data_IF_915904428784
#
_entry.id   IF_915904428784
#
_cell.length_a   1.000
_cell.length_b   1.000
_cell.length_c   1.000
_cell.angle_alpha   90.00
_cell.angle_beta   90.00
_cell.angle_gamma   90.00
#
_symmetry.space_group_name_H-M   'P 1'
#
loop_
_entity.id
_entity.type
_entity.pdbx_description
1 polymer ?
#
# COMPACT_ATOMS: atom_id res chain seq x y z
N UNK A 1 8.70 12.12 -1.06
CA UNK A 1 9.67 11.54 -1.72
C UNK A 1 10.66 12.26 -3.32
N UNK A 2 11.78 12.39 -3.35
CA UNK A 2 12.48 13.10 -3.98
C UNK A 2 12.64 12.18 -5.17
N UNK A 3 11.98 12.70 -6.37
CA UNK A 3 12.07 12.07 -8.02
C UNK A 3 11.49 10.85 -8.28
N UNK A 4 10.40 10.59 -8.04
CA UNK A 4 9.44 9.48 -8.84
C UNK A 4 9.82 8.07 -8.25
N UNK A 5 10.50 8.00 -7.27
CA UNK A 5 10.77 6.27 -7.10
C UNK A 5 12.35 5.83 -7.36
N UNK A 6 12.74 6.74 -8.27
CA UNK A 6 14.19 6.35 -9.09
C UNK A 6 14.82 5.65 -8.51
N UNK A 7 15.00 4.03 -8.88
CA UNK A 7 15.99 3.18 -8.15
C UNK A 7 15.06 2.46 -6.73
N UNK A 8 13.85 2.86 -6.31
CA UNK A 8 13.07 2.42 -5.41
C UNK A 8 12.53 1.54 -5.09
N UNK A 9 12.56 0.29 -4.29
CA UNK A 9 11.26 -1.10 -4.61
C UNK A 9 10.10 -0.95 -3.91
N UNK A 10 9.63 -0.93 -4.54
CA UNK A 10 7.86 -0.98 -3.44
C UNK A 10 7.31 -1.77 -4.14
N UNK A 11 7.05 -2.51 -2.64
CA UNK A 11 6.39 -3.58 -1.90
C UNK A 11 4.86 -2.93 -2.20
N UNK A 12 3.94 -3.93 -2.78
CA UNK A 12 2.45 -3.56 -2.61
C UNK A 12 1.60 -5.03 -2.76
N UNK A 13 0.67 -4.99 -1.86
CA UNK A 13 -0.93 -5.69 -1.82
C UNK A 13 -2.20 -5.05 -2.06
N UNK A 14 -2.99 -6.00 -2.71
CA UNK A 14 -4.12 -5.34 -2.86
C UNK A 14 -5.33 -5.81 -2.10
N UNK A 15 -5.98 -5.93 -0.90
CA UNK A 15 -7.09 -6.62 -0.96
C UNK A 15 -8.33 -6.04 -1.01
N UNK A 16 -9.57 -7.04 -0.14
CA UNK A 16 -10.82 -7.00 0.15
C UNK A 16 -11.35 -6.41 1.03
N UNK A 17 -12.09 -5.05 1.26
CA UNK A 17 -12.52 -4.62 2.73
C UNK A 17 -13.80 -4.48 2.15
N UNK A 18 -14.85 -3.93 3.66
CA UNK A 18 -16.05 -3.50 3.56
C UNK A 18 -16.45 -2.26 2.61
N UNK A 19 -15.35 -1.32 2.42
CA UNK A 19 -15.55 -0.25 1.66
C UNK A 19 -15.15 -0.56 0.09
N UNK A 20 -14.72 -1.54 -0.61
CA UNK A 20 -14.38 -2.42 -1.79
C UNK A 20 -13.35 -2.50 -1.50
N UNK A 21 -12.18 -2.19 -2.70
CA UNK A 21 -10.51 -2.83 -3.14
C UNK A 21 -9.67 -1.73 -2.01
N UNK A 22 -8.44 -2.31 -1.57
CA UNK A 22 -7.91 -1.37 -0.42
C UNK A 22 -6.59 -1.65 -0.86
N UNK A 23 -5.62 -0.82 -1.59
CA UNK A 23 -3.95 -1.36 -2.16
C UNK A 23 -3.15 -0.55 -0.76
N UNK A 24 -2.29 -1.19 -0.28
CA UNK A 24 -0.93 -0.95 1.01
C UNK A 24 0.14 -0.52 -0.30
N UNK A 25 0.67 0.11 -0.49
CA UNK A 25 2.22 0.33 -0.75
C UNK A 25 3.12 0.67 0.35
N UNK A 26 4.50 -0.18 -0.19
CA UNK A 26 5.10 0.36 1.02
C UNK A 26 6.88 1.15 0.80
N UNK A 27 7.80 1.51 0.60
CA UNK A 27 9.23 1.38 0.33
C UNK A 27 9.73 0.51 1.21
N UNK A 28 11.61 0.49 1.46
CA UNK A 28 12.23 -0.13 2.63
C UNK A 28 11.88 0.79 3.90
N UNK A 29 11.69 1.87 3.90
CA UNK A 29 11.31 3.00 5.02
C UNK A 29 10.43 2.80 5.72
N UNK A 30 8.81 2.42 4.81
CA UNK A 30 7.57 1.88 5.56
C UNK A 30 6.42 2.27 4.12
N UNK A 31 5.45 2.45 4.92
CA UNK A 31 4.26 2.71 4.16
C UNK A 31 4.18 3.99 3.66
N UNK A 32 4.38 4.51 1.68
CA UNK A 32 4.60 5.63 1.20
C UNK A 32 3.10 5.67 1.02
N UNK A 33 2.05 4.90 0.61
CA UNK A 33 0.54 4.85 0.21
C UNK A 33 -0.40 3.64 1.07
N UNK A 34 -1.43 4.03 1.57
CA UNK A 34 -2.73 3.41 1.16
C UNK A 34 -3.94 4.00 0.08
N UNK A 35 -4.35 3.08 -0.44
CA UNK A 35 -5.55 3.52 -1.53
C UNK A 35 -6.79 3.13 -0.71
N UNK A 36 -7.83 3.84 -1.21
CA UNK A 36 -9.38 2.75 -1.80
C UNK A 36 -10.01 3.21 -2.97
N UNK A 37 -10.31 1.85 -3.73
CA UNK A 37 -10.97 2.03 -5.13
C UNK A 37 -12.02 1.11 -5.01
N UNK A 38 -13.40 0.95 -5.67
CA UNK A 38 -14.48 -0.05 -5.63
C UNK A 38 -13.63 -1.09 -6.92
N UNK A 39 -12.84 -0.89 -7.91
CA UNK A 39 -11.96 -1.20 -8.56
C UNK A 39 -10.52 -1.66 -8.44
N UNK A 40 -10.17 -2.83 -8.08
CA UNK A 40 -8.56 -3.26 -7.98
C UNK A 40 -8.06 -2.74 -9.08
N UNK A 41 -7.96 -2.75 -9.85
CA UNK A 41 -6.96 -2.35 -11.37
C UNK A 41 -6.84 -0.90 -11.40
N UNK A 42 -7.82 0.08 -11.00
CA UNK A 42 -7.41 1.16 -11.08
C UNK A 42 -6.86 1.49 -9.93
N UNK A 43 -6.59 0.75 -8.57
CA UNK A 43 -5.58 1.08 -7.67
C UNK A 43 -4.00 0.60 -8.09
N UNK A 44 -3.82 -0.30 -8.52
CA UNK A 44 -2.54 -0.61 -9.36
C UNK A 44 -2.44 0.28 -10.82
N UNK A 45 -2.71 0.30 -11.37
CA UNK A 45 -3.15 1.81 -12.42
C UNK A 45 -2.21 3.08 -11.66
N UNK A 46 -2.88 3.34 -10.70
CA UNK A 46 -2.13 4.44 -9.88
C UNK A 46 -1.35 4.67 -9.62
N UNK A 47 -0.99 3.20 -8.45
CA UNK A 47 0.55 2.93 -8.53
C UNK A 47 1.16 3.53 -9.12
N UNK A 48 0.99 2.28 -10.34
CA UNK A 48 2.32 2.50 -11.20
C UNK A 48 2.31 4.14 -12.09
N UNK A 49 1.32 4.67 -11.99
CA UNK A 49 1.31 6.12 -12.57
C UNK A 49 2.07 7.09 -11.39
N UNK A 50 1.81 7.18 -10.43
CA UNK A 50 2.48 7.56 -9.26
C UNK A 50 4.02 7.49 -9.24
N UNK A 51 4.15 5.84 -9.38
CA UNK A 51 5.46 5.57 -9.15
C UNK A 51 6.23 4.96 -10.62
N UNK A 52 6.20 5.91 -11.41
CA UNK A 52 6.75 5.30 -12.93
C UNK A 52 8.06 4.92 -12.68
N UNK A 53 8.91 5.22 -11.84
CA UNK A 53 10.46 5.37 -12.08
C UNK A 53 10.87 4.00 -10.62
N UNK A 54 10.00 3.54 -10.12
CA UNK A 54 10.28 2.50 -9.10
C UNK A 54 9.35 1.01 -9.82
N UNK A 55 10.27 0.25 -9.00
CA UNK A 55 10.52 -1.68 -9.08
C UNK A 55 8.90 -1.53 -8.31
N UNK A 56 7.81 -1.94 -8.86
CA UNK A 56 6.91 -2.54 -8.17
C UNK A 56 6.87 -4.04 -7.62
N UNK A 57 6.69 -4.78 -6.47
CA UNK A 57 7.29 -6.00 -6.45
C UNK A 57 6.09 -6.21 -5.80
N UNK A 58 5.22 -8.04 -5.85
CA UNK A 58 4.14 -8.33 -4.70
C UNK A 58 4.95 -8.59 -3.71
N UNK A 59 3.93 -8.10 -2.30
CA UNK A 59 3.84 -8.37 -1.04
C UNK A 59 4.86 -10.05 -0.74
N UNK A 60 5.37 -9.56 -0.03
CA UNK A 60 6.23 -10.62 1.07
C UNK A 60 5.24 -11.30 2.40
N UNK A 61 5.72 -12.21 2.64
CA UNK A 61 4.87 -12.66 4.12
C UNK A 61 5.04 -11.81 5.56
N UNK A 62 5.98 -10.89 5.21
CA UNK A 62 5.78 -9.73 6.02
C UNK A 62 4.94 -8.83 6.12
N UNK A 63 4.89 -8.49 4.64
CA UNK A 63 4.09 -7.00 3.85
C UNK A 63 2.26 -8.20 4.39
N UNK A 64 2.15 -9.33 4.51
CA UNK A 64 1.00 -9.60 4.54
C UNK A 64 0.33 -9.23 5.70
N UNK A 65 1.48 -9.34 6.59
CA UNK A 65 1.12 -8.67 8.26
C UNK A 65 0.67 -7.46 8.03
N UNK A 66 1.06 -6.74 7.71
CA UNK A 66 1.09 -4.96 7.17
C UNK A 66 -0.38 -4.87 6.62
N UNK A 67 -0.65 -5.70 5.60
CA UNK A 67 -1.82 -5.29 5.06
C UNK A 67 -2.87 -5.96 5.94
N UNK A 68 -2.76 -7.24 6.68
CA UNK A 68 -4.04 -7.45 7.82
C UNK A 68 -3.97 -6.30 8.93
N UNK A 69 -3.42 -5.67 9.13
CA UNK A 69 -3.15 -4.30 10.27
C UNK A 69 -3.86 -3.25 9.22
N UNK A 70 -3.62 -3.03 8.33
CA UNK A 70 -4.36 -1.80 7.80
C UNK A 70 -5.76 -2.19 7.44
N UNK A 71 -5.70 -3.70 6.94
CA UNK A 71 -7.31 -3.76 6.95
C UNK A 71 -8.25 -3.83 8.01
N UNK A 72 -7.69 -4.22 9.04
CA UNK A 72 -8.47 -4.28 10.62
C UNK A 72 -8.55 -3.01 10.86
N UNK A 73 -7.80 -1.63 10.59
CA UNK A 73 -8.15 -0.48 10.88
C UNK A 73 -8.70 0.61 10.26
N UNK A 74 -9.03 -0.07 8.63
CA UNK A 74 -9.86 0.28 7.75
C UNK A 74 -11.26 -0.33 8.14
N UNK A 75 -11.28 -1.47 8.85
CA UNK A 75 -12.65 -1.86 9.35
C UNK A 75 -13.04 -1.32 10.57
N UNK A 76 -12.31 -1.02 11.81
CA UNK A 76 -12.40 -0.72 13.01
C UNK A 76 -11.09 -0.05 13.38
N UNK A 77 -11.44 1.40 12.78
CA UNK A 77 -10.49 2.52 13.15
C UNK A 77 -10.24 2.62 14.65
N UNK A 78 -10.99 2.39 15.61
CA UNK A 78 -10.98 2.04 17.03
C UNK A 78 -9.21 1.49 17.49
N UNK A 79 -9.15 0.40 16.61
CA UNK A 79 -7.72 -0.48 17.08
C UNK A 79 -6.48 -0.19 16.81
N UNK A 80 -6.45 1.67 16.17
CA UNK A 80 -5.07 2.19 16.01
C UNK A 80 -4.51 1.43 15.29
N UNK A 81 -2.87 1.99 14.29
CA UNK A 81 -2.61 1.48 13.46
C UNK A 81 -0.83 2.24 13.52
N UNK A 82 -0.41 0.88 14.29
CA UNK A 82 0.99 0.91 14.69
C UNK A 82 2.13 0.26 13.34
N UNK A 83 1.73 0.84 12.20
CA UNK A 83 2.69 0.82 11.01
C UNK A 83 3.59 1.73 10.40
N UNK A 84 5.34 1.35 10.48
CA UNK A 84 6.11 2.28 9.78
C UNK A 84 5.25 3.58 8.76
N UNK A 85 5.56 4.68 8.92
CA UNK A 85 5.22 5.53 8.29
C UNK A 85 6.33 6.57 7.18
N UNK A 86 6.09 6.25 5.78
CA UNK A 86 6.89 6.99 5.40
C UNK A 86 6.78 8.51 5.11
N UNK A 87 7.32 9.71 5.97
CA UNK A 87 6.46 10.91 5.67
C UNK A 87 8.02 11.23 5.36
#
# INVERSE_FOLDING_TARGET
FRKDGEGVEIRFAVGQCALGALLVAASDTGICEIALHEDPEQLVRDLQDRFKAARLIGADHEFEQWMAAVVGFVENPSVGLHLPLDV
#
